data_IF_731423377886
#
_entry.id   IF_731423377886
#
_cell.length_a   1.000
_cell.length_b   1.000
_cell.length_c   1.000
_cell.angle_alpha   90.00
_cell.angle_beta   90.00
_cell.angle_gamma   90.00
#
_symmetry.space_group_name_H-M   'P 1'
#
loop_
_entity.id
_entity.type
_entity.pdbx_description
1 polymer ?
#
# COMPACT_ATOMS: atom_id res chain seq x y z
N UNK A 1 30.42 32.79 -20.50
CA UNK A 1 29.54 33.66 -21.45
C UNK A 1 28.06 32.58 -21.92
N UNK A 2 26.91 32.36 -20.90
CA UNK A 2 25.48 31.66 -21.78
C UNK A 2 24.50 32.36 -22.51
N UNK A 3 24.47 31.66 -23.23
CA UNK A 3 23.45 31.95 -23.97
C UNK A 3 21.93 32.04 -23.51
N UNK A 4 20.81 32.65 -23.84
CA UNK A 4 19.95 32.53 -22.68
C UNK A 4 18.80 31.61 -23.89
N UNK A 5 18.06 30.48 -23.03
CA UNK A 5 17.25 29.36 -23.07
C UNK A 5 16.25 30.05 -24.61
N UNK A 6 16.00 31.31 -24.25
CA UNK A 6 15.31 31.31 -25.82
C UNK A 6 15.50 30.87 -26.90
N UNK A 7 16.70 31.06 -27.14
CA UNK A 7 17.29 30.79 -28.72
C UNK A 7 16.96 28.87 -28.72
N UNK A 8 17.36 27.93 -27.80
CA UNK A 8 16.93 26.66 -28.46
C UNK A 8 15.46 25.89 -28.59
N UNK A 9 14.71 26.82 -28.29
CA UNK A 9 13.23 26.42 -28.13
C UNK A 9 12.51 27.39 -29.53
N UNK A 10 13.57 28.21 -30.36
CA UNK A 10 12.95 29.03 -31.68
C UNK A 10 13.73 27.49 -32.83
N UNK A 11 14.68 26.90 -32.49
CA UNK A 11 15.21 25.65 -33.21
C UNK A 11 14.15 24.49 -32.94
N UNK A 12 13.37 24.23 -31.77
CA UNK A 12 12.38 23.55 -31.87
C UNK A 12 11.06 23.72 -32.75
N UNK A 13 11.04 24.68 -32.74
CA UNK A 13 9.84 25.33 -33.29
C UNK A 13 9.80 25.26 -34.53
N UNK A 14 11.52 25.52 -35.45
CA UNK A 14 12.22 25.52 -36.75
C UNK A 14 11.76 24.37 -37.50
N UNK A 15 12.54 23.09 -36.98
CA UNK A 15 12.23 21.66 -37.02
C UNK A 15 10.57 21.20 -37.06
N UNK A 16 9.65 21.70 -36.18
CA UNK A 16 8.51 21.41 -36.23
C UNK A 16 7.40 21.66 -37.22
N UNK A 17 8.29 22.90 -37.98
CA UNK A 17 7.76 23.75 -39.25
C UNK A 17 7.68 23.39 -40.44
N UNK A 18 8.95 22.09 -40.93
CA UNK A 18 9.48 21.23 -41.65
C UNK A 18 8.97 19.97 -41.80
N UNK A 19 8.27 19.45 -40.64
CA UNK A 19 7.71 18.23 -40.48
C UNK A 19 6.08 18.25 -41.14
N UNK A 20 5.72 19.95 -41.12
CA UNK A 20 3.87 19.67 -41.47
C UNK A 20 4.33 19.53 -43.30
N UNK A 21 5.09 19.09 -43.73
CA UNK A 21 5.45 18.94 -45.21
C UNK A 21 4.05 18.56 -46.03
N UNK A 22 2.85 18.87 -46.33
CA UNK A 22 2.10 18.20 -47.31
C UNK A 22 2.11 18.06 -48.62
N UNK A 23 2.66 16.98 -48.41
CA UNK A 23 3.14 16.65 -50.29
C UNK A 23 1.67 16.28 -50.88
N UNK A 24 0.94 17.36 -51.73
CA UNK A 24 0.13 17.22 -52.46
C UNK A 24 0.04 16.69 -54.24
N UNK A 25 -0.83 15.51 -53.78
CA UNK A 25 -0.79 14.66 -54.62
C UNK A 25 -1.58 14.95 -55.94
N UNK A 26 -1.09 15.16 -56.70
CA UNK A 26 -1.62 15.80 -58.09
C UNK A 26 -2.31 14.31 -58.89
N UNK A 27 -3.71 13.96 -59.17
CA UNK A 27 -3.87 12.96 -60.05
C UNK A 27 -4.37 13.50 -61.30
N UNK A 28 -4.26 13.79 -62.20
CA UNK A 28 -4.10 14.04 -63.49
C UNK A 28 -4.96 13.23 -64.22
N UNK A 29 -6.28 14.02 -64.28
CA UNK A 29 -7.47 13.41 -65.65
C UNK A 29 -7.71 14.88 -66.42
N UNK A 30 -8.02 14.40 -67.79
CA UNK A 30 -8.44 14.92 -68.70
C UNK A 30 -9.17 16.15 -68.82
N UNK A 31 -8.94 17.23 -69.61
CA UNK A 31 -9.54 18.28 -70.39
C UNK A 31 -10.75 18.72 -70.19
N UNK A 32 -11.06 20.12 -69.40
CA UNK A 32 -11.06 20.94 -70.84
C UNK A 32 -11.56 22.12 -69.56
N UNK A 33 -10.46 23.90 -69.99
CA UNK A 33 -10.59 24.45 -68.84
C UNK A 33 -12.08 25.31 -69.04
N UNK A 34 -12.54 26.04 -67.43
CA UNK A 34 -12.69 27.17 -67.27
C UNK A 34 -11.93 27.18 -65.60
N UNK A 35 -11.81 28.29 -65.64
CA UNK A 35 -11.14 27.97 -64.04
C UNK A 35 -12.26 29.28 -63.67
N UNK A 36 -12.93 28.86 -62.34
CA UNK A 36 -13.27 29.65 -61.55
C UNK A 36 -12.86 29.79 -59.92
N UNK A 37 -13.01 30.70 -59.41
CA UNK A 37 -12.33 31.22 -58.06
C UNK A 37 -12.89 30.35 -56.93
N UNK A 38 -12.98 29.38 -56.42
CA UNK A 38 -13.55 28.44 -55.76
C UNK A 38 -13.11 29.23 -54.13
N UNK A 39 -13.63 29.95 -53.63
CA UNK A 39 -12.72 30.04 -51.86
C UNK A 39 -13.40 29.14 -50.60
N UNK A 40 -12.45 28.10 -51.00
CA UNK A 40 -12.68 27.03 -49.81
C UNK A 40 -12.20 27.37 -48.44
N UNK A 41 -13.20 28.00 -47.51
CA UNK A 41 -13.50 28.31 -45.93
C UNK A 41 -11.61 28.54 -45.19
N UNK A 42 -10.90 29.15 -44.79
CA UNK A 42 -10.47 29.70 -43.30
C UNK A 42 -10.88 28.81 -42.35
N UNK A 43 -12.11 28.39 -42.41
CA UNK A 43 -12.89 28.28 -41.03
C UNK A 43 -12.00 26.55 -40.66
N UNK A 44 -12.02 25.62 -41.31
CA UNK A 44 -11.37 24.35 -41.21
C UNK A 44 -10.23 24.45 -40.25
N UNK A 45 -9.13 24.97 -40.77
CA UNK A 45 -7.77 25.72 -40.05
C UNK A 45 -7.86 25.85 -38.95
N UNK A 46 -8.52 26.80 -38.52
CA UNK A 46 -8.94 27.45 -37.37
C UNK A 46 -9.67 26.63 -36.38
N UNK A 47 -10.54 25.92 -36.24
CA UNK A 47 -10.92 24.28 -35.61
C UNK A 47 -9.75 23.80 -35.38
N UNK A 48 -8.96 23.00 -36.09
CA UNK A 48 -7.84 22.37 -36.18
C UNK A 48 -7.15 22.73 -35.10
N UNK A 49 -6.39 24.76 -35.01
CA UNK A 49 -5.56 25.03 -34.17
C UNK A 49 -6.29 25.53 -33.02
N UNK A 50 -7.35 25.55 -32.83
CA UNK A 50 -8.13 25.30 -31.50
C UNK A 50 -8.16 23.93 -30.72
N UNK A 51 -8.65 23.16 -31.88
CA UNK A 51 -8.38 21.81 -31.48
C UNK A 51 -6.97 21.25 -30.65
N UNK A 52 -6.21 21.62 -31.41
CA UNK A 52 -4.74 21.30 -31.13
C UNK A 52 -4.09 22.25 -29.80
N UNK A 53 -4.27 23.54 -29.90
CA UNK A 53 -3.94 24.75 -28.54
C UNK A 53 -5.06 23.67 -27.23
N UNK A 54 -6.45 22.98 -27.37
CA UNK A 54 -7.08 22.77 -25.98
C UNK A 54 -6.20 21.36 -25.98
N UNK A 55 -5.84 20.40 -26.93
CA UNK A 55 -5.20 19.47 -26.68
C UNK A 55 -3.82 19.24 -26.17
N UNK A 56 -3.19 20.44 -26.71
CA UNK A 56 -1.66 20.89 -25.60
C UNK A 56 -1.59 21.44 -24.43
N UNK A 57 -2.89 22.19 -23.66
CA UNK A 57 -3.58 22.71 -23.21
C UNK A 57 -3.80 21.23 -21.83
N UNK A 58 -4.59 20.40 -21.94
CA UNK A 58 -4.92 19.00 -21.30
C UNK A 58 -3.55 18.64 -21.48
N UNK A 59 -2.54 18.21 -21.81
CA UNK A 59 -1.25 17.61 -22.30
C UNK A 59 -0.49 18.56 -21.08
N UNK A 60 -0.41 19.95 -21.15
CA UNK A 60 0.20 20.49 -20.30
C UNK A 60 -0.03 20.28 -18.97
N UNK A 61 -1.92 20.19 -18.63
CA UNK A 61 -2.37 20.04 -17.09
C UNK A 61 -1.64 18.61 -16.52
N UNK A 62 -1.38 17.48 -18.03
CA UNK A 62 -1.52 16.32 -17.22
C UNK A 62 -0.24 16.24 -17.25
N UNK A 63 1.04 16.83 -17.65
CA UNK A 63 2.25 17.23 -17.64
C UNK A 63 2.78 18.07 -16.40
N UNK A 64 1.87 18.88 -15.55
CA UNK A 64 2.17 20.07 -14.13
C UNK A 64 1.75 19.02 -13.02
N UNK A 65 1.05 17.87 -13.62
CA UNK A 65 0.71 17.12 -12.19
C UNK A 65 1.90 16.38 -11.52
N UNK A 66 3.28 16.83 -11.63
CA UNK A 66 4.40 16.28 -10.71
C UNK A 66 5.02 17.35 -9.93
N UNK A 67 3.84 18.34 -9.41
CA UNK A 67 4.39 19.34 -8.46
C UNK A 67 4.27 18.37 -7.22
N UNK A 68 5.32 18.53 -6.59
CA UNK A 68 6.09 18.46 -5.24
C UNK A 68 4.76 18.97 -4.31
N UNK A 69 4.38 17.61 -3.66
CA UNK A 69 3.41 17.30 -2.96
C UNK A 69 3.80 17.91 -1.64
N UNK A 70 3.21 18.82 -1.15
CA UNK A 70 4.39 19.62 0.10
C UNK A 70 4.51 18.59 0.83
N UNK A 71 5.41 18.77 2.00
CA UNK A 71 6.02 18.06 2.67
C UNK A 71 4.85 18.63 3.64
N UNK A 72 4.29 17.80 4.72
CA UNK A 72 3.18 17.67 5.48
C UNK A 72 3.79 17.37 6.81
N UNK A 73 3.46 18.18 7.38
CA UNK A 73 3.76 18.24 9.34
C UNK A 73 1.85 17.49 10.01
N UNK A 74 2.27 16.40 10.09
CA UNK A 74 0.78 16.17 10.95
C UNK A 74 0.74 16.82 12.18
N UNK A 75 -0.70 17.26 12.30
CA UNK A 75 -0.89 17.22 13.74
C UNK A 75 -1.70 16.09 14.21
N UNK A 76 -1.48 15.76 15.26
CA UNK A 76 -1.65 14.69 16.33
C UNK A 76 -3.34 14.23 16.33
N UNK A 77 -4.12 15.70 16.24
CA UNK A 77 -5.38 15.60 16.43
C UNK A 77 -6.63 15.77 15.75
N UNK A 78 -5.67 15.49 14.09
CA UNK A 78 -6.34 16.09 13.12
C UNK A 78 -5.97 14.94 11.86
N UNK A 79 -6.88 14.07 11.45
CA UNK A 79 -6.47 13.71 10.31
C UNK A 79 -5.83 14.26 8.77
N UNK A 80 -4.91 13.71 8.28
CA UNK A 80 -4.32 14.54 6.84
C UNK A 80 -5.39 14.67 5.96
N UNK A 81 -5.24 15.94 5.06
CA UNK A 81 -5.75 15.96 3.94
C UNK A 81 -5.94 14.65 2.96
N UNK A 82 -6.25 15.03 2.09
CA UNK A 82 -6.98 13.31 1.23
C UNK A 82 -5.53 14.04 -0.09
N UNK A 83 -4.87 12.67 -0.53
CA UNK A 83 -3.80 12.36 -1.46
C UNK A 83 -2.45 13.19 -1.11
N UNK A 84 -2.03 12.99 0.23
CA UNK A 84 -1.12 14.22 0.86
C UNK A 84 -0.15 12.80 1.54
N UNK A 85 0.88 12.93 1.64
CA UNK A 85 2.42 11.93 2.11
C UNK A 85 3.05 11.64 0.69
N UNK A 86 4.36 10.81 1.32
CA UNK A 86 5.08 10.39 0.33
C UNK A 86 4.95 9.11 0.19
N UNK A 87 5.04 8.31 -1.05
CA UNK A 87 5.12 6.75 -1.37
C UNK A 87 6.52 6.50 -0.99
N UNK A 88 6.58 5.23 -0.13
CA UNK A 88 7.67 4.97 0.48
C UNK A 88 7.63 3.01 0.19
N UNK A 89 8.18 2.09 -0.54
CA UNK A 89 8.05 0.94 -0.06
C UNK A 89 9.52 0.14 0.27
N UNK A 90 9.45 -1.22 0.81
CA UNK A 90 10.98 -1.70 0.85
C UNK A 90 10.28 -2.58 2.14
N UNK A 91 11.37 -3.70 2.19
CA UNK A 91 11.39 -4.61 3.21
C UNK A 91 11.22 -4.58 4.62
N UNK A 92 10.39 -5.10 5.62
CA UNK A 92 10.16 -5.25 6.91
C UNK A 92 11.06 -5.41 7.47
N UNK A 93 12.29 -4.82 7.84
CA UNK A 93 13.45 -5.65 8.75
C UNK A 93 13.23 -5.79 10.07
N UNK A 94 13.04 -4.76 10.91
CA UNK A 94 12.64 -4.44 12.33
C UNK A 94 11.23 -4.31 12.61
N UNK A 95 10.49 -4.61 13.71
CA UNK A 95 9.03 -4.46 14.98
C UNK A 95 9.23 -4.06 15.73
N UNK A 96 8.62 -3.48 16.26
CA UNK A 96 8.26 -2.55 17.94
C UNK A 96 6.46 -2.54 17.58
N UNK A 97 5.64 -3.73 17.95
CA UNK A 97 4.40 -3.38 17.70
C UNK A 97 3.88 -3.29 19.00
N UNK A 98 4.54 -3.14 19.79
CA UNK A 98 3.76 -2.13 21.48
C UNK A 98 3.84 -0.92 20.99
N UNK A 99 4.97 -0.19 20.71
CA UNK A 99 5.18 1.38 20.10
C UNK A 99 4.61 1.73 19.09
N UNK A 100 4.61 0.69 18.20
CA UNK A 100 4.10 0.54 16.75
C UNK A 100 5.14 1.56 16.17
N UNK A 101 6.42 0.87 15.96
CA UNK A 101 7.14 1.14 15.54
C UNK A 101 7.85 0.03 14.39
N UNK A 102 8.66 0.60 13.55
CA UNK A 102 9.26 -0.50 12.61
C UNK A 102 10.60 0.18 11.71
N UNK A 103 11.10 -0.62 11.02
CA UNK A 103 11.86 -0.32 9.92
C UNK A 103 12.22 -1.23 8.85
N UNK A 104 12.08 -0.36 7.67
CA UNK A 104 11.79 -0.44 6.44
C UNK A 104 13.35 -0.89 5.48
N UNK A 105 14.12 -1.98 4.83
CA UNK A 105 15.24 -1.49 4.08
C UNK A 105 14.34 -1.36 2.56
N UNK A 106 14.83 -0.14 2.39
CA UNK A 106 14.17 0.40 1.26
C UNK A 106 14.21 -0.25 -0.22
N UNK A 107 13.69 -0.19 -0.94
CA UNK A 107 13.49 -0.81 -2.47
C UNK A 107 15.14 0.37 -2.96
N UNK A 108 15.56 -0.90 -3.85
CA UNK A 108 16.62 -0.44 -4.40
C UNK A 108 16.58 0.63 -6.00
N UNK A 109 17.30 1.33 -6.07
CA UNK A 109 17.43 2.38 -7.03
C UNK A 109 18.49 2.07 -8.33
N UNK A 110 19.25 0.93 -8.33
CA UNK A 110 20.02 0.31 -9.57
C UNK A 110 21.56 0.81 -8.91
N UNK A 111 21.63 1.19 -7.84
CA UNK A 111 22.83 1.99 -7.78
C UNK A 111 23.90 1.06 -6.82
N UNK A 112 24.59 0.84 -6.88
CA UNK A 112 26.04 -0.61 -6.12
C UNK A 112 26.46 0.41 -4.50
N UNK A 113 26.59 1.58 -5.02
CA UNK A 113 27.00 2.10 -3.87
C UNK A 113 25.79 2.59 -2.45
N UNK A 114 24.50 1.82 -2.59
CA UNK A 114 23.50 1.82 -2.04
C UNK A 114 24.21 0.94 -0.61
N UNK A 115 24.40 -0.44 -0.89
CA UNK A 115 24.60 -1.20 0.25
C UNK A 115 25.18 -0.73 1.26
N UNK A 116 26.42 -0.40 1.50
CA UNK A 116 26.77 0.79 2.60
C UNK A 116 26.93 1.40 3.20
N UNK A 117 25.61 2.17 2.75
CA UNK A 117 24.93 3.92 2.79
C UNK A 117 23.64 3.49 2.86
N UNK A 118 22.70 2.88 2.70
CA UNK A 118 21.45 2.99 2.95
C UNK A 118 21.24 1.50 4.34
N UNK A 119 21.28 2.93 5.89
CA UNK A 119 20.48 2.24 6.58
C UNK A 119 19.34 1.99 6.27
N UNK A 120 18.57 1.17 7.74
CA UNK A 120 17.26 0.93 7.65
C UNK A 120 15.99 2.06 8.04
N UNK A 121 15.36 2.48 6.70
CA UNK A 121 14.24 3.65 7.19
C UNK A 121 13.95 3.33 8.35
N UNK A 122 13.96 3.74 9.65
CA UNK A 122 13.15 3.77 10.91
C UNK A 122 11.60 4.68 10.62
N UNK A 123 10.57 3.89 10.83
CA UNK A 123 9.37 4.88 11.04
C UNK A 123 8.66 4.61 12.21
N UNK A 124 7.77 5.29 12.87
CA UNK A 124 6.26 5.47 13.44
C UNK A 124 4.68 5.45 12.84
N UNK A 125 4.27 4.76 13.48
CA UNK A 125 2.62 4.23 12.81
C UNK A 125 2.02 5.76 14.00
N UNK A 126 1.54 7.01 12.82
CA UNK A 126 0.36 7.74 13.52
C UNK A 126 -1.13 6.87 14.03
N UNK A 127 -1.11 7.26 14.89
CA UNK A 127 -2.58 7.04 16.42
C UNK A 127 -3.85 6.37 15.33
N UNK A 128 -4.35 7.12 14.16
CA UNK A 128 -4.55 6.91 13.48
C UNK A 128 -4.19 6.10 11.96
N UNK A 129 -2.86 5.16 12.12
CA UNK A 129 -2.24 5.00 10.93
C UNK A 129 -2.67 3.74 10.48
N UNK A 130 -3.28 2.90 9.57
CA UNK A 130 -3.67 1.92 9.29
C UNK A 130 -2.91 0.87 8.71
N UNK A 131 -2.77 -0.27 8.90
CA UNK A 131 -2.15 -1.72 8.09
C UNK A 131 -2.91 -2.23 7.70
N UNK A 132 -2.71 -2.68 6.72
CA UNK A 132 -3.06 -3.93 5.48
C UNK A 132 -2.28 -5.05 5.61
N UNK A 133 -2.79 -6.71 6.15
CA UNK A 133 -2.31 -8.10 5.44
C UNK A 133 -2.90 -8.80 5.04
N UNK A 134 -2.62 -9.03 3.82
CA UNK A 134 -3.24 -10.21 3.26
C UNK A 134 -4.93 -9.66 3.10
N UNK A 135 -4.94 -8.71 2.63
CA UNK A 135 -6.36 -8.01 2.01
C UNK A 135 -7.42 -7.25 3.43
N UNK A 136 -6.82 -7.70 3.99
CA UNK A 136 -7.86 -7.28 5.44
C UNK A 136 -6.81 -6.25 6.21
N UNK A 137 -7.67 -5.70 7.42
CA UNK A 137 -7.39 -4.79 8.43
C UNK A 137 -6.22 -6.01 9.37
N UNK A 138 -5.01 -5.24 9.52
CA UNK A 138 -3.85 -5.74 10.40
C UNK A 138 -3.09 -5.06 11.49
N UNK A 139 -2.91 -5.51 12.89
CA UNK A 139 -1.66 -4.66 13.41
C UNK A 139 -0.22 -5.05 12.97
N UNK A 140 0.51 -4.33 13.67
CA UNK A 140 2.03 -4.35 13.44
C UNK A 140 2.81 -5.76 13.58
N UNK A 141 2.40 -6.19 14.48
CA UNK A 141 2.47 -7.67 14.88
C UNK A 141 2.12 -8.65 14.11
N UNK A 142 1.18 -8.74 13.56
CA UNK A 142 0.84 -9.40 12.33
C UNK A 142 1.76 -9.72 11.19
N UNK A 143 2.74 -8.74 11.14
CA UNK A 143 2.93 -8.77 10.05
C UNK A 143 4.87 -9.08 9.81
N UNK A 144 5.02 -10.08 9.45
CA UNK A 144 6.19 -11.28 8.84
C UNK A 144 7.42 -10.21 9.32
N UNK A 145 8.71 -10.31 9.87
CA UNK A 145 9.83 -9.37 9.05
C UNK A 145 10.32 -10.42 7.51
N UNK A 146 10.45 -9.82 6.90
CA UNK A 146 10.85 -10.08 5.25
C UNK A 146 9.89 -9.85 4.59
N UNK A 147 8.52 -9.14 5.01
CA UNK A 147 7.21 -8.94 4.07
C UNK A 147 7.68 -7.57 3.73
N UNK A 148 7.69 -7.68 2.02
CA UNK A 148 7.68 -6.54 1.41
C UNK A 148 6.61 -5.26 1.71
N UNK A 149 6.29 -4.01 2.03
CA UNK A 149 6.07 -3.61 2.39
C UNK A 149 5.24 -2.08 1.75
N UNK A 150 4.62 -1.48 1.55
CA UNK A 150 4.12 -0.52 0.47
C UNK A 150 3.27 0.62 1.54
N UNK A 151 4.07 1.81 1.70
CA UNK A 151 3.60 2.51 2.55
C UNK A 151 3.43 4.15 2.17
N UNK A 152 2.90 4.79 3.05
CA UNK A 152 2.40 6.75 2.62
C UNK A 152 3.24 7.07 4.19
N UNK A 153 3.88 8.29 4.20
CA UNK A 153 4.94 8.29 4.97
C UNK A 153 4.49 10.00 5.16
N UNK A 154 4.92 11.05 6.59
CA UNK A 154 4.87 11.62 6.75
C UNK A 154 5.74 12.49 7.03
N UNK A 155 6.08 13.86 7.03
CA UNK A 155 6.93 13.98 8.69
C UNK A 155 6.52 13.94 9.82
N UNK A 156 7.49 13.56 11.15
CA UNK A 156 7.42 13.88 11.99
C UNK A 156 6.52 14.79 12.68
N UNK A 157 5.15 14.30 13.69
CA UNK A 157 4.59 15.55 13.75
C UNK A 157 5.42 16.78 15.27
N UNK A 158 5.51 17.99 15.12
CA UNK A 158 5.59 19.02 15.73
C UNK A 158 6.40 18.33 17.18
N UNK A 159 7.41 18.35 17.59
CA UNK A 159 8.11 18.02 19.16
C UNK A 159 8.26 16.32 19.32
N UNK A 160 7.62 15.88 18.40
CA UNK A 160 7.98 14.03 18.31
C UNK A 160 9.79 13.57 18.45
N UNK A 161 9.79 13.60 18.59
CA UNK A 161 11.26 12.72 19.00
C UNK A 161 11.16 11.10 19.15
N UNK A 162 10.13 10.74 18.92
CA UNK A 162 9.99 8.98 18.51
C UNK A 162 10.89 8.17 17.95
N UNK A 163 11.41 8.82 17.09
CA UNK A 163 12.29 8.27 15.65
C UNK A 163 13.38 9.45 15.39
N UNK A 164 14.45 9.44 15.87
CA UNK A 164 15.52 10.37 15.37
C UNK A 164 15.33 10.42 14.15
N UNK A 165 16.21 12.05 13.88
CA UNK A 165 16.15 12.27 12.35
C UNK A 165 17.58 11.10 11.78
N UNK A 166 16.80 10.84 10.79
CA UNK A 166 17.56 10.02 9.40
C UNK A 166 19.34 9.95 9.63
N UNK A 167 19.88 9.23 9.80
CA UNK A 167 21.59 9.31 9.61
C UNK A 167 22.00 9.09 8.40
N UNK A 168 22.24 9.37 7.33
CA UNK A 168 22.78 9.02 6.41
C UNK A 168 22.67 10.51 4.62
N UNK A 169 22.87 9.78 3.81
CA UNK A 169 21.99 10.26 2.16
C UNK A 169 20.69 10.24 2.36
N UNK A 170 20.05 11.88 2.14
CA UNK A 170 18.50 11.61 2.22
C UNK A 170 17.88 10.62 1.14
N UNK A 171 19.11 10.86 0.02
CA UNK A 171 18.35 9.76 -1.27
C UNK A 171 18.02 8.28 -0.96
N UNK A 172 19.24 7.63 0.10
CA UNK A 172 18.61 6.08 0.90
C UNK A 172 17.83 6.08 2.61
N UNK A 173 17.53 7.41 3.11
CA UNK A 173 17.15 7.41 4.15
C UNK A 173 16.27 8.76 3.97
N UNK A 174 14.82 8.50 3.81
CA UNK A 174 14.09 9.65 3.46
C UNK A 174 13.73 10.39 5.26
N UNK A 175 13.48 11.56 5.23
CA UNK A 175 12.86 12.21 6.40
C UNK A 175 11.44 11.98 7.29
N UNK A 176 10.43 11.41 5.87
CA UNK A 176 9.34 11.22 6.10
C UNK A 176 9.30 9.37 6.58
N UNK A 177 9.34 9.66 7.89
CA UNK A 177 9.45 8.45 9.14
C UNK A 177 8.18 8.29 9.98
N UNK A 178 6.56 8.88 9.76
CA UNK A 178 5.22 9.07 10.33
C UNK A 178 4.70 8.55 9.58
N UNK A 179 4.40 6.94 9.56
CA UNK A 179 3.49 6.29 8.51
C UNK A 179 1.94 6.28 8.93
N UNK A 180 0.97 6.84 7.78
CA UNK A 180 -0.72 6.50 7.74
C UNK A 180 -0.61 5.56 7.07
N UNK A 181 0.21 4.97 6.17
CA UNK A 181 -0.63 3.50 5.71
C UNK A 181 0.59 2.56 5.83
N UNK A 182 0.31 1.39 5.89
CA UNK A 182 1.28 0.51 5.45
C UNK A 182 0.41 -0.85 4.92
N UNK A 183 0.93 -1.53 3.66
CA UNK A 183 0.25 -2.95 3.14
C UNK A 183 1.12 -3.51 2.48
N UNK A 184 0.68 -5.07 2.93
CA UNK A 184 1.79 -5.47 1.96
C UNK A 184 1.51 -5.68 0.49
N UNK A 185 2.19 -6.65 -0.38
CA UNK A 185 1.83 -6.63 -1.43
C UNK A 185 1.09 -7.40 -2.07
N UNK A 186 -0.24 -7.89 -1.70
CA UNK A 186 -1.57 -8.60 -1.58
C UNK A 186 -2.52 -7.60 -1.32
N UNK A 187 -2.38 -6.89 -0.14
CA UNK A 187 -3.34 -6.09 -0.03
C UNK A 187 -3.57 -4.72 -1.24
N UNK A 188 -1.73 -4.53 -1.36
CA UNK A 188 -1.56 -2.95 -1.82
C UNK A 188 -2.25 -3.51 -3.94
N UNK A 189 -1.95 -4.37 -4.21
CA UNK A 189 -2.43 -4.64 -5.51
C UNK A 189 -4.05 -4.87 -5.37
N UNK A 190 -3.68 -5.80 -4.41
CA UNK A 190 -5.74 -6.33 -4.66
C UNK A 190 -6.47 -5.19 -4.73
N UNK A 191 -6.58 -4.23 -3.56
CA UNK A 191 -7.05 -3.21 -3.55
C UNK A 191 -7.39 -2.16 -4.56
N UNK A 192 -6.15 -1.83 -5.01
CA UNK A 192 -5.67 -1.49 -6.64
C UNK A 192 -6.50 -1.83 -8.02
N UNK A 193 -6.98 -2.73 -7.86
CA UNK A 193 -7.30 -4.17 -8.94
C UNK A 193 -6.28 -4.49 -9.64
N UNK A 194 -5.15 -4.47 -9.62
CA UNK A 194 -4.24 -5.56 -10.05
C UNK A 194 -3.76 -6.47 -9.69
N UNK A 195 -3.58 -7.31 -10.11
CA UNK A 195 -3.44 -8.66 -10.02
C UNK A 195 -2.21 -9.04 -11.02
N UNK A 196 -1.85 -10.33 -10.73
CA UNK A 196 -0.41 -10.81 -12.03
C UNK A 196 -0.80 -12.05 -12.83
N UNK A 197 -0.55 -12.24 -14.28
CA UNK A 197 -0.68 -13.12 -15.14
C UNK A 197 0.34 -13.64 -15.23
N UNK A 198 0.83 -15.27 -15.20
CA UNK A 198 1.97 -15.81 -15.14
C UNK A 198 1.84 -15.85 -16.65
N UNK A 199 3.33 -15.38 -17.39
CA UNK A 199 3.86 -15.75 -18.30
C UNK A 199 4.56 -17.11 -18.65
N UNK A 200 5.88 -17.47 -17.48
CA UNK A 200 6.17 -19.04 -17.45
C UNK A 200 6.44 -18.72 -16.18
N UNK A 201 6.87 -20.14 -15.91
CA UNK A 201 8.00 -20.44 -14.79
C UNK A 201 8.90 -21.14 -14.98
N UNK A 202 10.03 -21.37 -14.68
CA UNK A 202 11.40 -21.61 -15.27
C UNK A 202 12.10 -21.89 -13.58
N UNK A 203 12.28 -23.59 -13.39
CA UNK A 203 12.73 -24.08 -11.97
C UNK A 203 13.60 -25.08 -12.22
N UNK A 204 15.18 -24.61 -11.64
CA UNK A 204 16.34 -25.41 -11.75
C UNK A 204 16.06 -26.13 -10.84
N UNK A 205 16.90 -27.84 -11.45
CA UNK A 205 16.89 -28.69 -10.65
C UNK A 205 19.06 -28.50 -10.62
N UNK A 206 19.43 -28.75 -8.80
CA UNK A 206 20.54 -29.31 -8.91
C UNK A 206 21.19 -30.11 -9.68
N UNK A 207 22.41 -29.85 -10.33
CA UNK A 207 23.02 -31.18 -11.09
C UNK A 207 23.74 -31.99 -9.75
N UNK A 208 23.57 -33.05 -9.65
CA UNK A 208 24.14 -34.61 -8.98
C UNK A 208 25.57 -34.12 -8.17
N UNK A 209 26.52 -33.29 -8.85
CA UNK A 209 27.84 -33.45 -8.94
C UNK A 209 27.88 -32.51 -7.68
N UNK A 210 27.61 -31.60 -6.86
CA UNK A 210 27.84 -30.83 -5.51
C UNK A 210 27.39 -31.51 -4.03
N UNK A 211 27.73 -32.75 -3.58
CA UNK A 211 27.70 -32.72 -2.52
C UNK A 211 26.63 -32.80 -1.37
N UNK A 212 25.35 -32.25 -1.81
CA UNK A 212 24.33 -32.56 -0.91
C UNK A 212 23.12 -32.24 -1.71
N UNK A 213 22.03 -33.34 -1.30
CA UNK A 213 22.12 -34.70 -0.96
C UNK A 213 21.46 -35.56 -2.66
N UNK A 214 21.50 -36.27 -2.98
CA UNK A 214 21.09 -37.07 -4.38
C UNK A 214 19.79 -38.19 -4.43
N UNK A 215 19.50 -38.84 -5.15
CA UNK A 215 18.72 -39.69 -5.31
C UNK A 215 18.30 -40.44 -4.01
N UNK A 216 16.90 -40.62 -4.15
CA UNK A 216 16.72 -41.56 -3.14
C UNK A 216 16.77 -42.97 -3.44
N UNK A 217 16.51 -44.34 -2.59
CA UNK A 217 16.47 -45.13 -3.05
C UNK A 217 15.68 -45.87 -3.93
N UNK A 218 14.73 -45.34 -4.67
CA UNK A 218 13.97 -45.69 -5.56
C UNK A 218 13.80 -44.86 -6.95
N UNK A 219 14.83 -44.61 -6.95
CA UNK A 219 15.30 -43.51 -8.16
C UNK A 219 14.83 -41.94 -8.96
N UNK A 220 13.77 -41.58 -7.57
CA UNK A 220 13.14 -40.95 -7.57
C UNK A 220 14.42 -39.82 -6.98
N UNK A 221 14.51 -38.54 -8.24
CA UNK A 221 15.27 -36.98 -7.72
C UNK A 221 14.48 -36.86 -6.59
N UNK A 222 15.32 -36.10 -5.76
CA UNK A 222 14.61 -34.94 -4.59
C UNK A 222 14.27 -33.64 -5.64
N UNK A 223 12.92 -34.01 -6.03
CA UNK A 223 11.97 -33.29 -7.03
C UNK A 223 11.83 -32.07 -6.25
N UNK A 224 12.98 -30.95 -5.98
CA UNK A 224 12.38 -30.00 -5.14
C UNK A 224 13.40 -29.08 -6.05
N UNK A 225 12.91 -28.30 -6.86
CA UNK A 225 13.53 -27.10 -7.50
C UNK A 225 14.73 -26.33 -6.57
N UNK A 226 15.77 -26.22 -6.74
CA UNK A 226 16.59 -25.13 -5.73
C UNK A 226 16.60 -23.59 -6.12
N UNK A 227 16.20 -23.92 -7.38
CA UNK A 227 16.34 -21.74 -7.44
C UNK A 227 15.42 -21.53 -9.04
N UNK A 228 14.51 -20.74 -9.13
CA UNK A 228 13.39 -20.56 -10.07
C UNK A 228 13.15 -19.17 -10.70
N UNK A 229 12.32 -18.99 -11.92
CA UNK A 229 11.87 -18.06 -12.26
C UNK A 229 10.68 -17.77 -12.44
N UNK A 230 9.77 -16.72 -11.61
CA UNK A 230 8.40 -16.59 -12.06
C UNK A 230 8.53 -15.35 -13.01
N UNK A 231 7.77 -15.12 -14.27
CA UNK A 231 7.31 -14.82 -15.22
C UNK A 231 6.35 -14.07 -15.04
N UNK A 232 5.75 -12.70 -15.24
CA UNK A 232 4.66 -12.49 -14.72
C UNK A 232 3.90 -10.89 -15.47
N UNK A 233 3.16 -11.02 -15.88
CA UNK A 233 2.56 -9.21 -16.62
C UNK A 233 1.62 -9.13 -15.66
N UNK A 234 1.35 -7.86 -15.18
CA UNK A 234 0.31 -7.00 -14.31
C UNK A 234 -0.96 -7.26 -15.34
N UNK A 235 -2.07 -7.53 -14.74
CA UNK A 235 -3.40 -7.44 -15.56
C UNK A 235 -4.58 -6.05 -14.47
N UNK A 236 -5.83 -6.10 -14.71
CA UNK A 236 -6.46 -5.69 -14.09
C UNK A 236 -6.18 -3.38 -14.04
N UNK A 237 -5.84 -3.16 -13.08
CA UNK A 237 -6.41 -1.65 -12.79
C UNK A 237 -4.83 -1.30 -12.69
N UNK A 238 -4.23 -1.04 -13.75
CA UNK A 238 -2.53 -0.77 -13.27
C UNK A 238 -1.87 0.44 -12.06
N UNK A 239 -1.22 0.43 -11.38
CA UNK A 239 -1.07 1.17 -10.04
C UNK A 239 -0.49 2.14 -10.76
N UNK A 240 -0.35 3.53 -10.42
CA UNK A 240 0.34 4.32 -11.00
C UNK A 240 1.67 4.58 -9.80
N UNK A 241 2.08 3.85 -8.89
CA UNK A 241 2.95 3.79 -7.75
C UNK A 241 3.21 2.19 -8.17
N UNK A 242 4.69 1.99 -8.90
CA UNK A 242 5.40 0.63 -8.69
C UNK A 242 5.22 -0.18 -10.01
N UNK A 243 5.07 -1.50 -9.86
CA UNK A 243 5.53 -2.52 -10.85
C UNK A 243 4.61 -2.27 -11.70
N UNK A 244 4.29 -2.09 -12.97
CA UNK A 244 3.34 -1.22 -14.02
C UNK A 244 3.67 -2.26 -15.37
N UNK A 245 5.07 -3.26 -15.29
CA UNK A 245 5.68 -3.65 -16.32
C UNK A 245 5.62 -5.36 -16.38
N UNK A 246 6.07 -5.96 -17.12
CA UNK A 246 6.40 -7.61 -17.02
C UNK A 246 7.44 -7.70 -16.24
N UNK A 247 7.37 -8.88 -14.84
CA UNK A 247 8.16 -8.68 -14.19
C UNK A 247 8.45 -10.18 -13.90
N UNK A 248 9.81 -10.13 -13.13
CA UNK A 248 10.46 -11.45 -13.32
C UNK A 248 10.66 -11.33 -12.26
N UNK A 249 10.10 -12.33 -11.00
CA UNK A 249 10.46 -12.43 -9.51
C UNK A 249 11.56 -14.16 -9.86
N UNK A 250 12.30 -13.82 -8.67
CA UNK A 250 13.57 -15.22 -7.96
C UNK A 250 12.31 -16.11 -6.74
N UNK A 251 11.77 -17.19 -7.36
CA UNK A 251 11.53 -18.51 -6.59
C UNK A 251 12.35 -19.55 -6.64
N UNK A 252 11.97 -20.14 -5.36
CA UNK A 252 12.45 -21.38 -4.99
C UNK A 252 11.41 -22.65 -4.39
N UNK A 253 12.52 -23.37 -3.72
CA UNK A 253 10.88 -24.81 -3.00
C UNK A 253 10.92 -24.29 -2.09
N UNK A 254 10.80 -23.10 -1.31
CA UNK A 254 9.90 -22.04 0.14
C UNK A 254 9.11 -21.46 -0.35
N UNK A 255 9.04 -21.13 -1.61
CA UNK A 255 7.67 -19.85 -2.48
C UNK A 255 6.64 -20.83 -2.21
N UNK A 256 5.96 -20.54 -0.95
CA UNK A 256 4.24 -21.52 -0.51
C UNK A 256 3.19 -21.42 -1.83
N UNK A 257 2.79 -21.65 -2.69
CA UNK A 257 1.90 -21.88 -3.50
C UNK A 257 0.49 -21.95 -2.80
N UNK A 258 -0.24 -21.65 -2.61
CA UNK A 258 -1.61 -20.96 -2.34
C UNK A 258 -2.88 -21.48 -3.02
N UNK A 259 -3.51 -22.64 -3.02
CA UNK A 259 -4.41 -22.98 -4.12
C UNK A 259 -5.58 -24.07 -3.23
N UNK A 260 -6.91 -22.79 -3.28
CA UNK A 260 -8.31 -23.47 -2.61
C UNK A 260 -8.09 -23.51 -1.37
N UNK A 261 -8.29 -24.17 -0.42
CA UNK A 261 -7.78 -24.37 0.85
C UNK A 261 -6.39 -24.78 1.37
N UNK A 262 -5.76 -24.49 0.78
CA UNK A 262 -4.66 -25.68 0.95
C UNK A 262 -2.92 -24.97 0.01
N UNK A 263 -1.98 -25.65 0.39
CA UNK A 263 -0.69 -25.27 -0.03
C UNK A 263 -0.32 -26.63 -1.12
N UNK A 264 0.33 -26.09 -2.57
CA UNK A 264 0.57 -27.31 -3.10
C UNK A 264 1.72 -27.37 -3.57
N UNK A 265 2.72 -28.36 -4.34
CA UNK A 265 3.96 -27.88 -4.90
C UNK A 265 4.11 -27.52 -6.08
N UNK A 266 5.07 -27.31 -6.72
CA UNK A 266 5.52 -26.68 -7.88
C UNK A 266 4.63 -27.70 -8.48
N UNK A 267 4.69 -28.82 -8.94
CA UNK A 267 4.31 -29.84 -9.74
C UNK A 267 3.00 -29.43 -10.06
N UNK A 268 2.21 -29.62 -8.91
CA UNK A 268 0.81 -29.92 -9.03
C UNK A 268 -0.03 -28.21 -9.78
N UNK A 269 1.11 -27.02 -9.71
CA UNK A 269 0.45 -25.93 -10.42
C UNK A 269 -0.05 -26.24 -12.18
N UNK A 270 0.60 -27.38 -12.81
CA UNK A 270 0.29 -27.76 -14.36
C UNK A 270 0.25 -29.20 -14.54
N UNK A 271 -0.54 -30.14 -15.40
CA UNK A 271 -0.54 -31.60 -15.80
C UNK A 271 0.89 -31.41 -16.23
N UNK A 272 1.44 -32.71 -15.64
CA UNK A 272 2.98 -33.48 -16.29
C UNK A 272 3.25 -32.95 -17.55
N UNK A 273 1.75 -33.07 -18.35
CA UNK A 273 2.40 -33.24 -20.03
C UNK A 273 2.27 -31.60 -20.46
N UNK A 274 2.28 -30.64 -19.51
CA UNK A 274 2.40 -29.35 -20.05
C UNK A 274 3.58 -29.01 -19.18
N UNK A 275 4.80 -29.82 -18.61
CA UNK A 275 5.69 -29.58 -18.62
C UNK A 275 7.06 -29.91 -19.52
N UNK A 276 7.97 -28.81 -19.73
CA UNK A 276 8.76 -29.29 -20.51
C UNK A 276 10.25 -29.41 -19.95
N UNK A 277 11.36 -30.23 -20.12
CA UNK A 277 12.30 -30.59 -19.55
C UNK A 277 13.55 -29.96 -20.55
N UNK A 278 14.80 -29.28 -20.23
CA UNK A 278 15.91 -28.93 -20.75
C UNK A 278 16.95 -28.68 -20.14
N UNK A 279 17.85 -28.84 -19.98
CA UNK A 279 19.17 -28.79 -19.12
C UNK A 279 18.91 -28.55 -17.98
N UNK A 280 18.33 -29.36 -17.12
CA UNK A 280 18.05 -29.25 -16.05
C UNK A 280 16.94 -28.18 -15.58
N UNK A 281 16.29 -27.39 -16.70
CA UNK A 281 15.41 -26.56 -16.10
C UNK A 281 14.10 -27.12 -16.71
N UNK A 282 13.53 -26.92 -15.64
CA UNK A 282 11.31 -27.56 -16.09
C UNK A 282 10.74 -26.10 -16.03
N UNK A 283 9.85 -26.24 -17.33
CA UNK A 283 9.44 -25.04 -17.96
C UNK A 283 7.72 -25.23 -17.99
N UNK A 284 7.65 -24.42 -18.05
CA UNK A 284 6.07 -24.30 -18.13
C UNK A 284 5.52 -22.86 -18.05
N UNK A 285 4.38 -22.92 -19.53
CA UNK A 285 3.45 -21.48 -19.55
C UNK A 285 1.98 -21.19 -19.09
N UNK A 286 1.56 -20.86 -18.34
CA UNK A 286 0.23 -20.37 -17.65
C UNK A 286 0.16 -19.14 -17.95
N UNK A 287 -0.24 -18.61 -19.30
CA UNK A 287 -0.79 -17.23 -19.70
C UNK A 287 -1.96 -16.91 -19.34
N UNK A 288 -2.84 -17.67 -18.78
CA UNK A 288 -4.40 -17.33 -18.32
C UNK A 288 -4.55 -17.49 -16.60
N UNK A 289 -3.43 -17.55 -16.03
CA UNK A 289 -3.33 -18.05 -14.86
C UNK A 289 -3.36 -16.91 -14.05
N UNK A 290 -4.89 -15.91 -13.48
CA UNK A 290 -4.10 -15.02 -13.08
C UNK A 290 -4.12 -15.34 -11.08
N UNK A 291 -3.20 -14.63 -10.68
CA UNK A 291 -2.42 -15.16 -9.53
C UNK A 291 -2.23 -13.26 -8.38
N UNK A 292 -2.05 -13.98 -7.21
CA UNK A 292 -1.04 -12.75 -6.30
C UNK A 292 -0.03 -12.83 -5.43
N UNK A 293 0.98 -12.16 -5.97
CA UNK A 293 2.19 -12.19 -5.18
C UNK A 293 2.37 -11.92 -3.71
N UNK A 294 3.18 -12.26 -2.44
CA UNK A 294 3.35 -11.72 -1.44
C UNK A 294 5.37 -11.93 -2.04
N UNK A 295 5.54 -10.47 -2.28
CA UNK A 295 7.22 -10.35 -2.29
C UNK A 295 7.89 -10.44 -0.78
N UNK A 296 9.16 -11.30 -1.25
CA UNK A 296 10.21 -10.81 0.06
C UNK A 296 11.92 -10.71 -0.29
N UNK A 297 12.56 -10.06 0.39
CA UNK A 297 13.68 -9.82 -0.18
C UNK A 297 14.41 -10.75 -0.85
N UNK A 298 15.54 -10.59 -1.74
CA UNK A 298 16.46 -11.15 -2.93
C UNK A 298 17.71 -10.85 -2.88
N UNK A 299 18.71 -11.26 -2.71
CA UNK A 299 20.29 -11.38 -2.62
C UNK A 299 20.57 -9.64 -3.66
N UNK A 300 19.83 -9.29 -4.98
CA UNK A 300 20.07 -8.79 -5.74
C UNK A 300 19.04 -7.35 -5.05
N UNK A 301 18.41 -7.22 -4.32
CA UNK A 301 17.30 -6.11 -3.62
C UNK A 301 17.71 -4.30 -4.11
N UNK A 302 19.20 -4.15 -3.86
CA UNK A 302 19.53 -3.10 -4.10
C UNK A 302 19.28 -2.97 -5.91
N UNK A 303 18.74 -3.57 -6.60
CA UNK A 303 18.48 -3.69 -8.34
C UNK A 303 17.25 -3.77 -8.57
N UNK A 304 16.27 -3.59 -7.21
CA UNK A 304 14.46 -4.29 -7.83
C UNK A 304 14.61 -5.41 -7.59
N UNK A 305 15.30 -6.63 -7.85
CA UNK A 305 14.78 -7.88 -7.73
C UNK A 305 13.92 -8.44 -6.19
N UNK A 306 13.47 -9.43 -6.36
CA UNK A 306 12.62 -9.76 -5.54
C UNK A 306 12.02 -10.53 -5.59
N UNK A 307 12.02 -11.83 -4.12
CA UNK A 307 11.69 -13.22 -4.28
C UNK A 307 10.51 -13.01 -4.32
N UNK A 308 9.58 -14.51 -4.08
CA UNK A 308 8.05 -14.72 -3.90
C UNK A 308 8.19 -15.64 -2.86
N UNK A 309 7.54 -14.56 -1.85
CA UNK A 309 7.22 -15.74 -0.32
C UNK A 309 6.19 -16.87 -0.56
N UNK A 310 5.34 -16.06 -1.06
CA UNK A 310 3.74 -16.60 -1.11
C UNK A 310 3.33 -16.36 -2.74
N UNK A 311 2.59 -17.46 -3.05
CA UNK A 311 1.81 -17.25 -4.37
C UNK A 311 0.39 -17.44 -4.40
N UNK A 312 -0.54 -16.89 -4.04
CA UNK A 312 -1.70 -17.42 -3.86
C UNK A 312 -2.22 -17.50 -5.72
N UNK A 313 -2.74 -18.83 -5.85
CA UNK A 313 -2.54 -19.50 -7.48
C UNK A 313 -3.99 -19.09 -7.63
N UNK A 314 -5.07 -19.14 -6.66
CA UNK A 314 -6.55 -18.48 -7.32
C UNK A 314 -7.54 -17.86 -6.23
N UNK A 315 -8.97 -17.95 -6.51
CA UNK A 315 -9.91 -16.72 -5.90
C UNK A 315 -9.97 -17.27 -4.49
N UNK A 316 -10.02 -18.68 -4.35
CA UNK A 316 -10.25 -19.28 -2.81
C UNK A 316 -9.37 -19.14 -2.12
N UNK A 317 -7.88 -19.56 -2.58
CA UNK A 317 -6.98 -18.70 -1.83
C UNK A 317 -6.63 -17.58 -1.17
N UNK A 318 -7.03 -16.72 -2.31
CA UNK A 318 -6.83 -15.47 -1.88
C UNK A 318 -7.92 -14.68 -0.76
N UNK A 319 -9.08 -15.71 -1.25
CA UNK A 319 -10.34 -15.24 -0.27
C UNK A 319 -9.97 -16.01 1.51
N UNK A 320 -9.25 -17.17 1.39
CA UNK A 320 -8.92 -17.79 2.36
C UNK A 320 -8.11 -17.13 3.52
N UNK A 321 -6.99 -16.67 2.81
CA UNK A 321 -6.31 -15.82 3.46
C UNK A 321 -6.38 -13.97 4.28
N UNK A 322 -7.53 -13.66 3.22
CA UNK A 322 -8.32 -12.44 3.62
C UNK A 322 -8.99 -13.12 4.74
N UNK A 323 -9.71 -13.90 4.96
CA UNK A 323 -10.50 -14.41 5.93
C UNK A 323 -9.47 -14.85 7.23
N UNK A 324 -8.65 -15.59 7.20
CA UNK A 324 -7.83 -15.52 8.07
C UNK A 324 -7.13 -14.24 8.89
N UNK A 325 -6.76 -13.77 8.33
CA UNK A 325 -6.49 -11.94 8.50
C UNK A 325 -7.17 -11.29 9.21
N UNK A 326 -8.57 -11.32 8.99
CA UNK A 326 -9.39 -10.82 9.18
C UNK A 326 -9.58 -11.33 11.03
N UNK A 327 -9.78 -12.25 10.75
CA UNK A 327 -9.92 -13.29 12.24
C UNK A 327 -8.99 -13.17 13.08
N UNK A 328 -7.43 -12.72 12.81
CA UNK A 328 -6.55 -11.81 13.89
C UNK A 328 -7.04 -10.61 14.30
N UNK A 329 -7.07 -9.96 13.40
CA UNK A 329 -7.56 -8.74 13.64
C UNK A 329 -8.91 -8.26 14.50
N UNK A 330 -10.07 -8.79 14.21
CA UNK A 330 -10.96 -8.76 14.84
C UNK A 330 -10.79 -9.57 16.39
N UNK A 331 -9.69 -10.36 16.64
CA UNK A 331 -9.72 -11.16 17.79
C UNK A 331 -8.90 -10.03 18.58
N UNK A 332 -7.69 -9.23 18.05
CA UNK A 332 -7.08 -7.85 18.29
C UNK A 332 -7.74 -6.81 19.10
N UNK A 333 -8.73 -6.70 18.10
CA UNK A 333 -9.49 -5.31 18.56
C UNK A 333 -11.22 -5.91 19.75
N UNK A 334 -11.29 -7.07 19.42
CA UNK A 334 -12.12 -7.16 20.59
C UNK A 334 -11.59 -7.06 22.10
N UNK A 335 -10.20 -7.30 21.76
CA UNK A 335 -9.63 -7.31 23.26
C UNK A 335 -9.05 -6.34 23.92
N UNK A 336 -9.18 -4.70 22.37
CA UNK A 336 -8.88 -3.90 22.74
C UNK A 336 -9.28 -2.93 22.96
N UNK A 337 -10.45 -3.00 22.15
CA UNK A 337 -11.81 -1.67 21.97
C UNK A 337 -11.30 -0.85 21.19
N UNK A 338 -12.00 -0.35 19.95
CA UNK A 338 -11.62 0.76 19.05
C UNK A 338 -10.95 1.98 19.71
N UNK A 339 -9.95 1.69 18.55
CA UNK A 339 -9.34 3.34 18.79
C UNK A 339 -10.22 4.71 17.84
N UNK A 340 -9.95 6.01 18.69
CA UNK A 340 -10.73 6.90 18.85
C UNK A 340 -10.05 8.06 19.21
N UNK A 341 -10.42 9.29 18.28
CA UNK A 341 -9.68 10.75 18.89
C UNK A 341 -10.95 11.48 19.55
N UNK A 342 -10.50 12.16 20.98
CA UNK A 342 -11.45 13.29 21.26
C UNK A 342 -11.88 14.08 20.54
N UNK A 343 -12.78 14.46 19.35
CA UNK A 343 -12.98 15.90 18.76
C UNK A 343 -13.38 16.94 19.61
N UNK A 344 -14.34 16.81 20.37
CA UNK A 344 -14.95 17.71 21.23
C UNK A 344 -15.31 17.35 23.05
N UNK A 345 -15.72 17.95 23.90
CA UNK A 345 -16.40 17.77 24.96
C UNK A 345 -17.09 18.40 25.37
N UNK A 346 -18.95 18.11 25.70
CA UNK A 346 -19.85 19.01 26.02
C UNK A 346 -19.85 18.89 27.71
N UNK A 347 -19.46 19.79 27.98
CA UNK A 347 -19.49 19.69 29.75
C UNK A 347 -20.69 20.16 30.60
N UNK A 348 -21.65 19.16 31.22
CA UNK A 348 -22.82 19.45 31.76
C UNK A 348 -22.72 19.82 33.44
N UNK A 349 -21.60 19.98 34.05
CA UNK A 349 -21.36 20.21 35.76
C UNK A 349 -21.70 19.03 36.40
N UNK A 350 -20.94 19.09 37.31
CA UNK A 350 -21.03 17.94 38.54
C UNK A 350 -19.50 16.70 38.11
N UNK A 351 -19.07 16.63 37.04
CA UNK A 351 -18.34 15.78 36.20
C UNK A 351 -18.39 15.39 34.88
N UNK A 352 -19.88 15.42 34.71
CA UNK A 352 -20.79 14.83 33.49
C UNK A 352 -20.27 15.74 32.67
N UNK A 353 -20.68 14.92 31.27
CA UNK A 353 -20.79 15.74 29.88
C UNK A 353 -21.04 14.70 28.85
N UNK A 354 -20.75 15.15 28.26
CA UNK A 354 -20.93 14.29 26.16
C UNK A 354 -19.50 14.90 25.37
N UNK A 355 -18.80 13.00 25.75
CA UNK A 355 -17.80 13.41 24.70
C UNK A 355 -17.97 12.74 23.12
N UNK A 356 -17.43 13.01 22.48
CA UNK A 356 -17.58 13.62 20.94
C UNK A 356 -16.53 13.07 20.61
N UNK A 357 -16.40 11.45 19.92
CA UNK A 357 -14.96 10.73 19.65
C UNK A 357 -15.43 10.54 18.53
N UNK A 358 -14.34 10.51 17.23
CA UNK A 358 -13.88 10.13 15.88
C UNK A 358 -13.30 8.63 15.65
N UNK A 359 -13.98 7.10 15.71
CA UNK A 359 -13.29 6.32 15.24
C UNK A 359 -11.98 6.00 14.28
N UNK A 360 -11.63 5.59 14.54
CA UNK A 360 -10.65 5.20 13.31
C UNK A 360 -10.80 4.73 12.25
N UNK A 361 -10.15 4.46 11.05
CA UNK A 361 -10.72 3.37 10.31
C UNK A 361 -9.55 2.43 10.00
N UNK A 362 -9.83 1.54 9.09
CA UNK A 362 -9.10 0.27 8.98
C UNK A 362 -9.26 -0.52 10.01
N UNK A 363 -10.59 -0.93 10.00
CA UNK A 363 -11.30 -2.35 10.92
C UNK A 363 -12.22 -2.71 10.41
N UNK A 364 -11.97 -4.55 10.45
CA UNK A 364 -13.44 -4.70 9.85
C UNK A 364 -15.03 -4.18 10.40
N UNK A 365 -15.99 -3.71 9.05
CA UNK A 365 -16.84 -3.10 9.13
C UNK A 365 -17.81 -3.55 10.40
N UNK A 366 -17.63 -5.11 10.73
CA UNK A 366 -18.74 -5.66 11.75
C UNK A 366 -18.62 -5.55 13.17
N UNK A 367 -17.39 -4.88 13.36
CA UNK A 367 -16.81 -3.92 14.74
C UNK A 367 -17.86 -2.46 14.10
N UNK A 368 -17.79 -2.02 13.67
CA UNK A 368 -18.55 -0.42 13.48
C UNK A 368 -19.51 -0.69 13.65
N UNK A 369 -20.28 -2.05 13.61
CA UNK A 369 -21.98 -1.83 13.26
C UNK A 369 -22.47 -2.47 14.75
N UNK A 370 -21.40 -2.58 15.48
CA UNK A 370 -21.87 -2.92 17.00
C UNK A 370 -21.75 -2.30 17.84
N UNK A 371 -21.91 -0.40 17.10
CA UNK A 371 -22.17 0.50 17.39
C UNK A 371 -23.23 1.16 17.44
N UNK A 372 -24.18 1.20 18.37
CA UNK A 372 -25.98 1.66 17.92
C UNK A 372 -26.07 2.94 19.28
N UNK A 373 -27.22 3.43 18.92
CA UNK A 373 -27.46 4.61 20.06
C UNK A 373 -28.20 3.80 21.03
N UNK A 374 -28.31 4.14 21.79
CA UNK A 374 -29.07 3.46 23.37
C UNK A 374 -27.85 2.23 24.30
N UNK A 375 -26.95 2.07 23.57
CA UNK A 375 -25.75 1.14 23.50
C UNK A 375 -24.77 1.88 24.89
N UNK A 376 -24.85 0.71 26.33
CA UNK A 376 -23.98 0.76 26.99
C UNK A 376 -21.90 0.51 26.30
N UNK A 377 -21.30 1.35 25.86
CA UNK A 377 -20.09 1.38 26.18
C UNK A 377 -18.97 1.63 27.31
N UNK A 378 -17.93 1.29 27.14
CA UNK A 378 -16.55 1.70 28.19
C UNK A 378 -15.43 2.57 27.52
N UNK A 379 -15.60 3.91 28.10
CA UNK A 379 -14.52 4.62 27.35
C UNK A 379 -12.35 4.41 27.92
N UNK A 380 -11.67 4.28 27.90
CA UNK A 380 -10.77 4.18 28.09
C UNK A 380 -9.54 5.43 27.80
N UNK A 381 -8.98 5.58 28.63
CA UNK A 381 -7.84 6.92 28.25
C UNK A 381 -6.64 6.07 27.04
N UNK A 382 -6.24 6.52 26.44
CA UNK A 382 -5.25 5.94 25.64
C UNK A 382 -4.11 7.12 25.14
N UNK A 383 -3.19 6.55 25.08
CA UNK A 383 -1.94 7.05 24.32
C UNK A 383 -1.38 7.35 23.10
N UNK A 384 -0.78 8.31 22.24
CA UNK A 384 -0.66 7.65 20.83
C UNK A 384 -0.05 6.42 20.20
N UNK A 385 0.53 5.84 21.34
CA UNK A 385 0.73 4.48 20.56
C UNK A 385 -0.63 3.34 20.59
N UNK A 386 -1.56 3.86 20.92
CA UNK A 386 -2.69 3.29 21.43
C UNK A 386 -2.87 2.41 22.42
N UNK A 387 -1.86 2.29 23.37
CA UNK A 387 -2.23 1.73 24.64
C UNK A 387 -2.60 2.39 25.83
N UNK A 388 -3.36 1.61 26.41
CA UNK A 388 -4.01 2.11 28.01
C UNK A 388 -3.09 2.00 29.10
N UNK A 389 -3.23 2.91 30.22
CA UNK A 389 -2.33 2.31 31.74
C UNK A 389 -3.00 1.23 32.22
N UNK A 390 -4.40 1.22 32.52
CA UNK A 390 -5.12 0.02 33.33
C UNK A 390 -6.58 0.24 32.81
N UNK A 391 -7.08 -0.07 32.27
CA UNK A 391 -7.95 -0.30 31.80
C UNK A 391 -9.24 -0.29 32.45
N UNK A 392 -9.13 -1.81 33.35
CA UNK A 392 -10.40 -1.63 34.47
C UNK A 392 -10.22 -0.91 35.50
N UNK A 393 -9.42 0.62 35.72
CA UNK A 393 -9.75 1.45 36.28
C UNK A 393 -9.52 2.81 35.92
N UNK A 394 -9.15 2.99 34.74
CA UNK A 394 -9.25 4.12 33.97
C UNK A 394 -9.87 4.10 32.67
N UNK A 395 -11.25 3.61 33.24
CA UNK A 395 -12.54 3.86 32.28
C UNK A 395 -13.42 4.59 32.94
N UNK A 396 -14.43 5.17 31.84
CA UNK A 396 -15.87 5.35 32.27
C UNK A 396 -16.89 4.73 31.35
N UNK A 397 -17.78 4.09 32.20
CA UNK A 397 -18.96 3.71 31.24
C UNK A 397 -19.79 5.03 30.77
N UNK A 398 -20.54 4.52 29.62
CA UNK A 398 -21.27 5.86 28.85
C UNK A 398 -22.28 5.40 28.07
N UNK A 399 -23.49 6.08 27.66
CA UNK A 399 -24.17 5.30 27.20
C UNK A 399 -23.84 6.24 25.27
N UNK A 400 -23.92 6.03 24.41
CA UNK A 400 -23.88 6.45 23.09
C UNK A 400 -25.77 7.14 22.86
N UNK A 401 -25.42 8.33 23.03
CA UNK A 401 -27.11 9.10 22.68
C UNK A 401 -27.06 9.53 21.25
N UNK A 402 -26.06 9.60 20.36
CA UNK A 402 -26.45 10.34 18.83
C UNK A 402 -25.01 9.36 18.15
N UNK A 403 -25.01 9.15 16.98
CA UNK A 403 -23.54 8.52 16.23
C UNK A 403 -24.05 9.50 14.85
N UNK A 404 -23.01 9.82 14.23
CA UNK A 404 -23.02 11.12 13.19
C UNK A 404 -21.74 10.07 12.08
N UNK A 405 -22.64 10.10 10.51
CA UNK A 405 -21.52 9.52 9.46
C UNK A 405 -20.76 10.90 8.88
N UNK A 406 -19.53 10.62 8.65
CA UNK A 406 -19.19 11.80 7.72
C UNK A 406 -18.69 11.29 6.53
N UNK A 407 -19.79 11.38 5.68
CA UNK A 407 -19.40 10.89 3.88
C UNK A 407 -17.81 11.70 2.94
N UNK A 408 -17.10 10.85 2.83
CA UNK A 408 -15.94 10.74 2.17
C UNK A 408 -14.54 10.83 3.22
N UNK A 409 -14.95 10.43 4.20
CA UNK A 409 -13.86 10.91 5.90
C UNK A 409 -12.17 10.93 4.83
N UNK A 410 -11.53 11.06 5.19
CA UNK A 410 -10.06 11.35 5.03
C UNK A 410 -9.06 9.52 5.65
N UNK A 411 -8.49 9.86 5.39
CA UNK A 411 -7.06 8.55 5.87
C UNK A 411 -7.16 8.65 6.65
N UNK A 412 -7.29 7.21 7.67
CA UNK A 412 -7.11 6.88 9.41
C UNK A 412 -8.30 7.57 10.06
N UNK A 413 -9.39 7.95 9.01
CA UNK A 413 -11.01 7.99 9.59
C UNK A 413 -11.76 7.03 9.27
N UNK A 414 -12.89 6.42 10.17
CA UNK A 414 -13.73 5.80 9.54
C UNK A 414 -15.12 6.26 8.90
N UNK A 415 -14.74 7.80 9.58
CA UNK A 415 -16.02 8.70 9.36
C UNK A 415 -17.38 8.23 10.54
N UNK A 416 -17.73 7.60 11.60
CA UNK A 416 -17.99 7.31 12.34
C UNK A 416 -17.82 8.23 13.55
N UNK A 417 -18.78 9.38 13.94
CA UNK A 417 -18.69 9.71 15.01
C UNK A 417 -19.47 9.22 15.97
N UNK A 418 -19.06 8.83 17.47
CA UNK A 418 -19.88 8.58 18.79
C UNK A 418 -20.11 9.52 19.76
N UNK A 419 -21.19 10.08 19.98
CA UNK A 419 -21.64 11.19 20.70
C UNK A 419 -22.18 10.16 22.11
N UNK A 420 -21.13 10.29 23.46
CA UNK A 420 -21.35 9.30 24.41
C UNK A 420 -21.49 10.35 25.19
N UNK A 421 -22.45 9.79 26.62
CA UNK A 421 -23.04 10.29 27.69
C UNK A 421 -22.35 9.56 28.67
N UNK A 422 -21.09 10.85 29.60
CA UNK A 422 -20.74 9.84 30.35
C UNK A 422 -20.97 10.47 31.82
N UNK A 423 -20.66 9.56 32.79
CA UNK A 423 -20.94 10.58 34.34
C UNK A 423 -20.48 11.22 34.74
N UNK A 424 -19.07 10.66 34.86
CA UNK A 424 -17.27 11.64 35.30
C UNK A 424 -16.66 11.56 34.36
N UNK A 425 -15.93 12.46 33.81
CA UNK A 425 -15.52 13.26 32.63
C UNK A 425 -13.91 12.82 33.54
N UNK A 426 -13.08 12.17 32.31
CA UNK A 426 -11.33 11.83 33.02
C UNK A 426 -10.03 12.97 31.95
N UNK A 427 -9.72 13.51 32.37
CA UNK A 427 -8.06 13.94 32.22
C UNK A 427 -7.90 13.02 30.62
N UNK A 428 -7.97 12.12 30.37
CA UNK A 428 -8.20 11.28 29.09
C UNK A 428 -8.62 11.86 28.00
N UNK A 429 -10.03 12.29 28.04
CA UNK A 429 -10.79 12.44 27.72
C UNK A 429 -11.38 14.27 27.47
N UNK A 430 -9.99 14.60 27.32
CA UNK A 430 -10.03 16.23 26.79
C UNK A 430 -9.81 16.03 25.04
N UNK A 431 -10.33 17.25 24.40
CA UNK A 431 -10.31 17.31 23.10
C UNK A 431 -8.57 17.08 22.49
N UNK A 432 -8.60 16.27 21.58
CA UNK A 432 -7.33 15.70 20.73
C UNK A 432 -6.51 14.71 21.73
N UNK A 433 -6.95 13.98 22.56
CA UNK A 433 -6.44 12.69 23.14
C UNK A 433 -6.87 11.57 22.34
N UNK A 434 -6.45 10.70 22.70
CA UNK A 434 -7.00 9.16 22.08
C UNK A 434 -7.60 8.45 23.10
N UNK A 435 -8.63 7.79 22.74
CA UNK A 435 -9.43 6.40 23.50
C UNK A 435 -9.49 5.05 23.11
N UNK A 436 -9.81 4.42 23.62
CA UNK A 436 -10.22 3.24 23.42
C UNK A 436 -11.27 3.22 23.69
N UNK A 437 -12.69 2.20 23.23
CA UNK A 437 -13.86 2.48 23.30
C UNK A 437 -14.50 0.92 22.76
N UNK A 438 -14.78 0.22 24.04
CA UNK A 438 -15.05 -0.99 23.74
C UNK A 438 -16.83 -1.41 24.08
N UNK A 439 -17.38 -2.16 23.55
CA UNK A 439 -18.76 -2.73 24.07
C UNK A 439 -18.88 -3.59 25.67
N UNK A 440 -19.58 -3.35 26.14
CA UNK A 440 -19.98 -3.76 27.83
C UNK A 440 -19.80 -5.24 27.41
N UNK A 441 -20.54 -5.82 26.38
CA UNK A 441 -20.51 -7.39 26.16
C UNK A 441 -19.02 -7.95 25.60
N UNK A 442 -17.97 -7.10 25.13
CA UNK A 442 -16.57 -7.53 24.65
C UNK A 442 -15.97 -8.00 25.52
N UNK A 443 -15.04 -9.17 25.36
CA UNK A 443 -14.20 -9.82 26.50
C UNK A 443 -13.48 -9.27 27.12
N UNK A 444 -13.55 -8.70 28.84
CA UNK A 444 -12.76 -8.60 29.47
C UNK A 444 -11.27 -9.07 29.64
N UNK A 445 -10.71 -9.00 28.95
CA UNK A 445 -9.30 -9.13 29.11
C UNK A 445 -8.35 -8.81 29.54
N UNK A 446 -7.24 -9.06 30.96
CA UNK A 446 -6.29 -8.34 31.32
C UNK A 446 -5.04 -8.25 30.26
N UNK A 447 -4.83 -7.27 29.73
CA UNK A 447 -3.58 -7.08 28.99
C UNK A 447 -1.89 -7.28 29.45
N UNK A 448 -0.95 -7.70 28.43
CA UNK A 448 0.11 -7.90 29.20
C UNK A 448 0.54 -7.08 29.69
N UNK A 449 1.61 -6.96 30.79
CA UNK A 449 2.23 -5.91 31.51
C UNK A 449 3.22 -5.28 30.73
N UNK A 450 3.41 -5.50 29.60
CA UNK A 450 4.28 -4.85 28.33
C UNK A 450 3.77 -3.93 27.32
N UNK A 451 2.17 -4.24 27.21
CA UNK A 451 1.17 -3.48 26.79
C UNK A 451 0.73 -2.33 27.29
N UNK A 452 0.77 -2.44 28.72
CA UNK A 452 0.80 -0.96 29.66
C UNK A 452 1.55 0.03 29.37
N UNK A 453 1.02 0.98 29.14
CA UNK A 453 1.90 2.33 29.58
C UNK A 453 2.23 2.33 30.61
N UNK A 454 3.37 2.85 31.15
CA UNK A 454 4.18 2.66 32.36
C UNK A 454 4.86 3.67 33.24
#
# INVERSE_FOLDING_TARGET
MKLPLKFKLLRILGVISRILNCRLFLVLTSERGVVHPFQIFTGISFYCHVLNFVLLCILVETSFSAENQKDYIPKLNEFPPPDTGVYIAGELVMVDPINRRGGLRLDGDFNDDRYDKASAHRFAMLPYGIIWYHGAPAELRDIPIGTHLHGRFYLPPEGNMTIPPPEGPPQYVPKHNHAILLEDDFSFYQRRGQAWNILSIELRYGSSKEGFPGLNENGDWRKAPVEGKLKVIPVGHMVKDELKNERTFEVDRFTRIWKGNGVIEWEDIAPENAWTMKDNVRSVFLATQVVQVGLTWAPEWKNRQFHVADLWFDEESRKLATKHQTRVHLRYQLHRGLAAVVEQVNHQGLGKGIVIITLFGGMDDGLYDDFQISSAVTLCAAEETLRTYWRNHDNKEGLIIDIKHVESSPLGSSGIQLHIQVDELLEGFRRGRFVRVDRTHWPRVKLPPEERVR
#
